data_IF_005983040556
#
_entry.id   IF_005983040556
#
_cell.length_a   1.000
_cell.length_b   1.000
_cell.length_c   1.000
_cell.angle_alpha   90.00
_cell.angle_beta   90.00
_cell.angle_gamma   90.00
#
_symmetry.space_group_name_H-M   'P 1'
#
loop_
_entity.id
_entity.type
_entity.pdbx_description
1 polymer ?
#
# COMPACT_ATOMS: atom_id res chain seq x y z
N UNK A 1 32.67 -28.39 23.62
CA UNK A 1 31.60 -27.88 24.30
C UNK A 1 30.84 -28.64 24.93
N UNK A 2 31.03 -29.40 26.48
CA UNK A 2 29.69 -29.92 26.88
C UNK A 2 28.57 -29.63 27.04
N UNK A 3 27.69 -30.35 27.02
CA UNK A 3 26.00 -29.95 27.09
C UNK A 3 26.12 -28.92 28.06
N UNK A 4 26.80 -29.79 29.42
CA UNK A 4 26.49 -29.01 30.79
C UNK A 4 27.12 -27.65 30.70
N UNK A 5 28.16 -27.25 29.58
CA UNK A 5 28.73 -25.87 29.77
C UNK A 5 27.39 -25.09 28.86
N UNK A 6 27.02 -25.78 27.97
CA UNK A 6 25.86 -24.91 27.47
C UNK A 6 24.53 -24.76 28.20
N UNK A 7 23.94 -25.77 29.07
CA UNK A 7 23.27 -25.65 29.86
C UNK A 7 23.75 -24.26 31.00
N UNK A 8 24.80 -24.24 31.36
CA UNK A 8 25.57 -23.59 32.28
C UNK A 8 25.91 -21.69 31.45
N UNK A 9 25.53 -22.04 30.18
CA UNK A 9 25.52 -20.63 29.57
C UNK A 9 23.96 -20.28 29.66
N UNK A 10 23.23 -20.98 29.85
CA UNK A 10 21.81 -21.02 29.22
C UNK A 10 21.38 -20.34 30.95
N UNK A 11 22.11 -20.63 31.73
CA UNK A 11 21.50 -20.48 33.27
C UNK A 11 22.12 -19.19 33.73
N UNK A 12 23.25 -18.47 33.12
CA UNK A 12 23.61 -17.41 33.14
C UNK A 12 23.23 -16.11 31.78
N UNK A 13 23.12 -16.62 30.68
CA UNK A 13 22.63 -15.93 30.01
C UNK A 13 20.64 -16.22 29.65
N UNK A 14 20.04 -16.47 30.67
CA UNK A 14 18.27 -16.34 30.48
C UNK A 14 17.85 -14.69 30.61
N UNK A 15 18.79 -14.20 31.52
CA UNK A 15 18.50 -12.78 30.89
C UNK A 15 18.68 -12.41 29.56
N UNK A 16 19.95 -12.76 29.14
CA UNK A 16 20.34 -12.63 27.41
C UNK A 16 19.52 -13.24 26.77
N UNK A 17 18.57 -14.11 26.89
CA UNK A 17 18.00 -14.92 26.06
C UNK A 17 16.43 -14.17 26.41
N UNK A 18 15.96 -13.44 27.58
CA UNK A 18 14.47 -12.65 27.68
C UNK A 18 14.92 -11.53 27.01
N UNK A 19 16.08 -11.12 27.40
CA UNK A 19 16.19 -9.51 26.42
C UNK A 19 16.17 -9.46 24.56
N UNK A 20 16.98 -10.66 24.34
CA UNK A 20 17.01 -11.49 22.99
C UNK A 20 15.37 -11.40 22.71
N UNK A 21 14.56 -12.03 23.35
CA UNK A 21 13.15 -12.13 23.34
C UNK A 21 12.27 -11.12 22.59
N UNK A 22 12.49 -10.46 23.84
CA UNK A 22 11.85 -8.86 24.18
C UNK A 22 12.41 -8.24 22.98
N UNK A 23 13.34 -7.95 22.47
CA UNK A 23 14.11 -7.51 21.25
C UNK A 23 13.42 -7.84 20.05
N UNK A 24 13.23 -9.11 19.75
CA UNK A 24 12.61 -9.50 18.75
C UNK A 24 11.20 -8.88 18.60
N UNK A 25 10.56 -9.30 19.85
CA UNK A 25 8.98 -8.72 19.95
C UNK A 25 8.78 -6.99 19.32
N UNK A 26 10.17 -6.55 20.12
CA UNK A 26 9.73 -4.71 19.59
C UNK A 26 10.42 -4.49 18.28
N UNK A 27 10.91 -5.02 17.59
CA UNK A 27 11.18 -5.33 15.98
C UNK A 27 10.29 -5.60 15.72
N UNK A 28 9.59 -6.93 15.92
CA UNK A 28 8.66 -7.16 15.26
C UNK A 28 7.28 -6.37 15.20
N UNK A 29 6.94 -5.16 16.35
CA UNK A 29 6.06 -4.47 16.46
C UNK A 29 6.33 -3.29 15.77
N UNK A 30 7.89 -2.98 15.51
CA UNK A 30 8.05 -1.86 14.88
C UNK A 30 7.87 -2.35 13.28
N UNK A 31 8.56 -3.56 12.63
CA UNK A 31 8.11 -3.87 11.42
C UNK A 31 6.40 -3.46 10.97
N UNK A 32 5.44 -4.06 11.99
CA UNK A 32 4.18 -3.77 11.57
C UNK A 32 3.87 -2.18 11.54
N UNK A 33 4.16 -1.39 12.54
CA UNK A 33 3.52 -0.44 12.90
C UNK A 33 4.47 0.28 11.38
N UNK A 34 5.82 0.50 11.03
CA UNK A 34 6.29 0.52 9.88
C UNK A 34 5.96 0.00 8.34
N UNK A 35 5.19 -1.48 8.11
CA UNK A 35 3.80 -2.09 7.42
C UNK A 35 2.78 -0.96 7.20
N UNK A 36 2.36 -0.30 8.48
CA UNK A 36 0.77 -0.23 8.70
C UNK A 36 0.82 1.59 8.01
N UNK A 37 2.33 2.08 8.50
CA UNK A 37 2.41 3.39 7.74
C UNK A 37 2.76 3.71 6.26
N UNK A 38 3.35 2.64 6.09
CA UNK A 38 4.21 2.09 4.33
C UNK A 38 2.47 2.06 3.40
N UNK A 39 1.40 1.15 3.75
CA UNK A 39 0.42 0.66 3.65
C UNK A 39 -0.13 2.06 3.12
N UNK A 40 -0.79 2.91 4.49
CA UNK A 40 -1.39 4.11 4.32
C UNK A 40 -0.12 5.17 3.75
N UNK A 41 0.57 5.25 3.31
CA UNK A 41 1.55 6.25 2.11
C UNK A 41 1.57 5.54 0.55
N UNK A 42 1.44 4.49 0.56
CA UNK A 42 0.79 3.80 -0.48
C UNK A 42 -0.47 4.15 -1.30
N UNK A 43 -1.14 3.93 -0.18
CA UNK A 43 -2.98 4.50 -0.08
C UNK A 43 -2.89 6.06 -0.56
N UNK A 44 -1.67 6.63 -0.08
CA UNK A 44 -2.27 7.97 -0.31
C UNK A 44 -1.52 8.74 -1.21
N UNK A 45 -0.56 7.93 -2.22
CA UNK A 45 -0.04 7.72 -3.35
C UNK A 45 -0.93 7.73 -4.51
N UNK A 46 -1.67 6.51 -4.30
CA UNK A 46 -2.36 5.71 -5.25
C UNK A 46 -3.38 6.84 -5.50
N UNK A 47 -4.11 7.49 -4.14
CA UNK A 47 -5.02 8.66 -4.23
C UNK A 47 -5.42 9.62 -5.00
N UNK A 48 -3.70 10.02 -4.63
CA UNK A 48 -3.30 11.59 -5.55
C UNK A 48 -3.17 10.95 -7.06
N UNK A 49 -2.73 9.87 -7.26
CA UNK A 49 -2.31 9.55 -8.83
C UNK A 49 -3.91 9.23 -9.26
N UNK A 50 -5.11 8.83 -8.82
CA UNK A 50 -6.07 8.67 -9.65
C UNK A 50 -6.76 10.11 -9.58
N UNK A 51 -6.49 11.10 -8.82
CA UNK A 51 -6.92 12.18 -8.72
C UNK A 51 -6.61 12.68 -9.31
N UNK A 52 -5.28 12.57 -9.82
CA UNK A 52 -4.19 13.40 -10.84
C UNK A 52 -4.60 12.86 -12.48
N UNK A 53 -4.71 11.81 -12.72
CA UNK A 53 -5.08 11.33 -14.14
C UNK A 53 -6.68 11.53 -14.06
N UNK A 54 -7.70 11.59 -12.98
CA UNK A 54 -8.83 12.05 -13.59
C UNK A 54 -8.83 13.44 -13.63
N UNK A 55 -8.53 14.06 -13.27
CA UNK A 55 -8.32 15.92 -13.60
C UNK A 55 -7.75 16.17 -15.20
N UNK A 56 -6.38 15.36 -15.41
CA UNK A 56 -6.08 15.39 -16.50
C UNK A 56 -7.23 14.92 -17.81
N UNK A 57 -7.66 13.62 -17.97
CA UNK A 57 -8.19 13.45 -18.38
C UNK A 57 -9.25 14.24 -18.65
N UNK A 58 -10.16 14.21 -17.76
CA UNK A 58 -11.29 14.90 -17.42
C UNK A 58 -11.60 16.22 -18.64
N UNK A 59 -10.33 17.19 -18.24
CA UNK A 59 -9.36 17.74 -19.21
C UNK A 59 -9.42 17.96 -20.38
N UNK A 60 -9.13 16.83 -20.49
CA UNK A 60 -9.24 16.69 -22.85
C UNK A 60 -10.56 15.97 -22.82
N UNK A 61 -11.03 15.88 -21.63
CA UNK A 61 -12.55 15.44 -22.56
C UNK A 61 -12.63 13.83 -22.80
N UNK A 62 -11.33 12.80 -22.55
CA UNK A 62 -11.47 11.42 -23.05
C UNK A 62 -10.22 10.93 -22.18
N UNK A 63 -10.35 9.77 -22.06
CA UNK A 63 -9.27 8.94 -21.88
C UNK A 63 -9.62 7.51 -22.63
N UNK A 64 -8.23 7.53 -23.32
CA UNK A 64 -8.14 6.12 -23.71
C UNK A 64 -7.93 4.42 -23.15
N UNK A 65 -7.99 3.85 -23.59
CA UNK A 65 -8.17 2.47 -23.14
C UNK A 65 -7.04 1.98 -21.94
N UNK A 66 -5.86 2.24 -22.84
CA UNK A 66 -4.98 2.26 -21.70
C UNK A 66 -4.70 2.82 -20.58
N UNK A 67 -5.29 4.10 -20.44
CA UNK A 67 -5.57 5.10 -19.41
C UNK A 67 -6.69 4.81 -18.31
N UNK A 68 -7.62 3.84 -19.05
CA UNK A 68 -8.66 3.38 -18.25
C UNK A 68 -8.06 1.93 -17.27
N UNK A 69 -7.61 1.72 -18.00
CA UNK A 69 -6.58 0.00 -17.44
C UNK A 69 -5.55 0.29 -16.08
N UNK A 70 -5.46 1.45 -16.79
CA UNK A 70 -4.27 1.47 -16.05
C UNK A 70 -5.22 2.30 -14.38
N UNK A 71 -5.91 3.23 -14.36
CA UNK A 71 -6.59 4.04 -13.79
C UNK A 71 -7.42 2.41 -12.84
N UNK A 72 -7.91 1.44 -13.50
CA UNK A 72 -8.99 0.78 -12.90
C UNK A 72 -7.82 -0.36 -12.00
N UNK A 73 -6.45 -0.42 -12.42
CA UNK A 73 -5.82 -1.10 -11.91
C UNK A 73 -5.19 -0.77 -10.71
N UNK A 74 -4.83 0.74 -10.52
CA UNK A 74 -4.68 1.71 -9.41
C UNK A 74 -5.43 1.82 -8.76
N UNK A 75 -7.31 1.83 -8.93
CA UNK A 75 -8.39 1.87 -8.05
C UNK A 75 -8.28 0.38 -7.55
N UNK A 76 -7.98 -0.59 -7.83
CA UNK A 76 -8.18 -2.14 -7.50
C UNK A 76 -7.21 -2.26 -6.11
N UNK A 77 -5.73 -1.84 -5.99
CA UNK A 77 -4.75 -1.63 -5.77
C UNK A 77 -5.38 -0.72 -4.12
N UNK A 78 -5.92 0.36 -4.80
CA UNK A 78 -6.43 1.14 -3.64
C UNK A 78 -7.31 0.70 -2.70
N UNK A 79 -8.36 0.05 -3.32
CA UNK A 79 -9.24 -0.96 -2.48
C UNK A 79 -8.97 -1.63 -1.56
N UNK A 80 -8.00 -2.44 -2.28
CA UNK A 80 -7.19 -3.79 -1.24
C UNK A 80 -6.62 -2.96 -0.32
N UNK A 81 -6.25 -1.68 0.04
CA UNK A 81 -5.32 -1.08 1.29
C UNK A 81 -6.74 -0.74 1.76
N UNK A 82 -7.81 -0.86 1.47
CA UNK A 82 -8.48 -0.54 2.39
C UNK A 82 -9.31 1.51 1.92
N UNK A 83 -9.15 1.50 0.85
CA UNK A 83 -9.61 3.06 -0.06
C UNK A 83 -10.88 3.11 0.28
N UNK A 84 -11.85 4.20 0.86
CA UNK A 84 -13.11 4.42 0.80
C UNK A 84 -13.92 4.89 -0.79
N UNK A 85 -15.19 5.10 -0.32
CA UNK A 85 -16.62 5.24 -1.85
C UNK A 85 -16.10 5.98 -2.31
N UNK A 86 -15.53 7.46 -1.60
CA UNK A 86 -15.26 8.67 -2.60
C UNK A 86 -14.14 8.42 -3.83
N UNK A 87 -13.50 7.51 -3.87
CA UNK A 87 -12.59 7.11 -4.64
C UNK A 87 -13.02 6.14 -5.89
N UNK A 88 -14.25 5.47 -5.44
CA UNK A 88 -15.32 4.66 -6.16
C UNK A 88 -16.14 5.05 -7.00
N UNK A 89 -16.37 6.47 -6.46
CA UNK A 89 -17.45 7.32 -7.42
C UNK A 89 -16.48 8.32 -8.87
N UNK A 90 -14.98 8.51 -8.32
CA UNK A 90 -14.19 8.96 -9.02
C UNK A 90 -13.52 7.89 -10.35
N UNK A 91 -13.57 6.53 -9.87
CA UNK A 91 -13.62 5.65 -10.39
C UNK A 91 -14.89 5.82 -11.56
N UNK A 92 -15.91 5.17 -11.01
CA UNK A 92 -17.03 5.27 -12.15
C UNK A 92 -16.74 6.51 -12.93
N UNK A 93 -16.88 7.48 -12.64
CA UNK A 93 -16.97 8.58 -13.62
C UNK A 93 -15.96 8.63 -14.78
N UNK A 94 -14.66 8.17 -14.46
CA UNK A 94 -13.50 8.16 -15.05
C UNK A 94 -13.51 7.32 -15.96
N UNK A 95 -14.24 6.18 -15.88
CA UNK A 95 -14.92 5.03 -16.52
C UNK A 95 -15.57 5.37 -17.87
N UNK A 96 -16.39 6.34 -17.53
CA UNK A 96 -17.55 6.53 -18.26
C UNK A 96 -17.11 7.85 -19.25
N UNK A 97 -15.56 8.29 -19.25
CA UNK A 97 -15.17 9.00 -20.10
C UNK A 97 -15.23 8.59 -21.49
N UNK A 98 -15.19 9.04 -22.42
CA UNK A 98 -15.16 8.83 -23.94
C UNK A 98 -13.53 8.16 -24.06
N UNK A 99 -13.57 7.05 -25.33
CA UNK A 99 -12.45 6.17 -24.99
C UNK A 99 -11.45 6.55 -26.08
N UNK A 100 -12.10 7.61 -26.79
CA UNK A 100 -11.41 8.60 -28.38
C UNK A 100 -11.75 9.74 -28.07
N UNK A 101 -10.49 10.70 -28.88
CA UNK A 101 -10.51 11.77 -28.89
C UNK A 101 -11.91 12.96 -29.00
N UNK A 102 -12.38 13.88 -28.57
CA UNK A 102 -13.84 13.88 -29.52
C UNK A 102 -13.42 14.56 -30.74
N UNK A 103 -14.18 14.82 -31.75
CA UNK A 103 -13.86 15.04 -32.90
C UNK A 103 -14.25 16.12 -32.77
N UNK A 104 -13.32 17.16 -33.47
CA UNK A 104 -13.57 18.65 -33.43
C UNK A 104 -14.45 18.86 -35.13
N UNK A 105 -15.49 19.63 -34.83
CA UNK A 105 -16.26 19.95 -35.81
C UNK A 105 -15.99 21.04 -36.52
#
# INVERSE_FOLDING_TARGET
>A
MTFIQILSLFGIPSFIFTSIIGYLIAVIKKEQASQEALKKGVQALLRAQMIRDYNEYSAKGYAPIYAKENFENIYKNYHTLGGNGVMQELYANFIELPTDKPSKE
#
